data_IF_721710234576
#
_entry.id   IF_721710234576
#
_cell.length_a   1.000
_cell.length_b   1.000
_cell.length_c   1.000
_cell.angle_alpha   90.00
_cell.angle_beta   90.00
_cell.angle_gamma   90.00
#
_symmetry.space_group_name_H-M   'P 1'
#
loop_
_entity.id
_entity.type
_entity.pdbx_description
1 polymer ?
#
# COMPACT_ATOMS: atom_id res chain seq x y z
N UNK A 1 -0.53 7.74 -94.16
CA UNK A 1 -0.56 5.96 -93.04
C UNK A 1 1.14 6.49 -92.75
N UNK A 2 1.56 6.39 -91.52
CA UNK A 2 2.81 6.42 -90.83
C UNK A 2 3.90 7.74 -91.39
N UNK A 3 4.97 7.80 -90.42
CA UNK A 3 4.99 7.72 -88.78
C UNK A 3 6.05 9.23 -88.66
N UNK A 4 6.34 9.37 -87.46
CA UNK A 4 6.65 10.85 -87.31
C UNK A 4 7.72 9.93 -86.27
N UNK A 5 8.93 9.48 -86.04
CA UNK A 5 9.97 10.07 -85.32
C UNK A 5 10.25 11.82 -84.66
N UNK A 6 10.84 12.01 -84.05
CA UNK A 6 11.66 12.19 -83.23
C UNK A 6 11.65 12.96 -81.55
N UNK A 7 12.24 12.63 -80.80
CA UNK A 7 12.70 13.22 -79.98
C UNK A 7 12.19 14.14 -79.31
N UNK A 8 11.85 13.73 -77.59
CA UNK A 8 12.06 14.70 -76.72
C UNK A 8 12.57 13.66 -75.39
N UNK A 9 13.83 14.97 -74.67
CA UNK A 9 14.20 15.07 -73.58
C UNK A 9 13.76 14.71 -72.58
N UNK A 10 14.46 14.23 -71.77
CA UNK A 10 14.08 13.57 -70.34
C UNK A 10 14.15 14.94 -69.30
N UNK A 11 12.95 14.70 -67.99
CA UNK A 11 13.29 15.79 -66.69
C UNK A 11 12.51 14.88 -65.74
N UNK A 12 13.20 13.77 -65.26
CA UNK A 12 12.86 13.24 -63.54
C UNK A 12 13.61 14.75 -63.10
N UNK A 13 12.71 14.61 -61.98
CA UNK A 13 12.95 15.34 -60.90
C UNK A 13 13.78 14.77 -59.98
N UNK A 14 14.92 15.41 -59.15
CA UNK A 14 16.18 14.53 -58.54
C UNK A 14 15.65 14.34 -56.97
N UNK A 15 16.61 13.45 -56.40
CA UNK A 15 16.10 13.33 -55.09
C UNK A 15 15.87 13.95 -54.00
N UNK A 16 16.43 15.73 -54.15
CA UNK A 16 16.36 16.27 -53.19
C UNK A 16 14.77 17.38 -53.04
N UNK A 17 14.48 17.09 -54.32
CA UNK A 17 13.11 17.33 -54.33
C UNK A 17 11.73 16.75 -53.62
N UNK A 18 12.36 15.49 -53.68
CA UNK A 18 11.44 14.37 -52.78
C UNK A 18 11.06 14.55 -51.04
N UNK A 19 12.53 15.24 -50.65
CA UNK A 19 13.01 15.37 -48.88
C UNK A 19 12.34 16.76 -48.98
N UNK A 20 11.59 17.51 -49.58
CA UNK A 20 11.03 19.14 -48.87
C UNK A 20 9.54 18.89 -48.73
N UNK A 21 9.07 17.98 -49.51
CA UNK A 21 7.35 17.54 -49.16
C UNK A 21 6.90 17.13 -47.96
N UNK A 22 8.11 16.60 -47.33
CA UNK A 22 7.98 15.82 -46.23
C UNK A 22 7.75 16.52 -44.73
N UNK A 23 8.01 17.69 -44.54
CA UNK A 23 8.39 18.42 -43.80
C UNK A 23 7.13 19.44 -43.39
N UNK A 24 5.97 19.34 -43.42
CA UNK A 24 4.42 19.94 -43.42
C UNK A 24 3.28 19.57 -43.29
N UNK A 25 3.41 18.42 -42.39
CA UNK A 25 2.43 17.75 -41.87
C UNK A 25 2.16 18.20 -40.77
N UNK A 26 1.48 18.59 -39.68
CA UNK A 26 1.24 18.89 -38.59
C UNK A 26 0.71 17.46 -37.65
N UNK A 27 1.26 16.79 -36.43
CA UNK A 27 0.87 15.80 -36.21
C UNK A 27 -0.79 15.40 -35.60
N UNK A 28 -1.29 14.36 -36.70
CA UNK A 28 -2.47 13.85 -36.29
C UNK A 28 -2.30 13.56 -34.39
N UNK A 29 -2.82 14.35 -33.67
CA UNK A 29 -3.48 14.22 -32.65
C UNK A 29 -3.88 15.67 -31.82
N UNK A 30 -4.03 16.48 -32.40
CA UNK A 30 -4.52 17.76 -31.70
C UNK A 30 -5.97 18.03 -31.55
N UNK A 31 -5.98 17.43 -30.29
CA UNK A 31 -7.19 17.58 -29.89
C UNK A 31 -7.99 18.66 -28.76
N UNK A 32 -8.30 19.58 -29.05
CA UNK A 32 -7.85 21.05 -27.89
C UNK A 32 -9.25 20.18 -26.47
N UNK A 33 -10.07 19.34 -26.78
CA UNK A 33 -10.90 19.19 -25.79
C UNK A 33 -10.28 18.14 -24.76
N UNK A 34 -9.06 17.42 -25.27
CA UNK A 34 -7.89 16.57 -23.92
C UNK A 34 -7.23 17.48 -23.15
N UNK A 35 -6.90 18.89 -23.70
CA UNK A 35 -6.29 19.72 -23.36
C UNK A 35 -7.18 20.81 -21.70
N UNK A 36 -8.46 20.48 -22.68
CA UNK A 36 -9.20 21.43 -21.73
C UNK A 36 -9.83 20.36 -20.48
N UNK A 37 -9.51 19.11 -20.68
CA UNK A 37 -10.20 18.37 -19.45
C UNK A 37 -8.59 17.78 -18.65
N UNK A 38 -7.80 18.25 -19.46
CA UNK A 38 -6.40 18.88 -18.18
C UNK A 38 -6.02 19.82 -17.68
N UNK A 39 -6.66 20.71 -17.96
CA UNK A 39 -6.83 22.10 -17.04
C UNK A 39 -7.51 22.17 -15.86
N UNK A 40 -9.10 21.47 -16.29
CA UNK A 40 -9.51 21.04 -15.48
C UNK A 40 -9.39 20.11 -14.29
N UNK A 41 -8.46 19.45 -14.40
CA UNK A 41 -7.54 18.62 -13.33
C UNK A 41 -6.66 19.11 -12.63
N UNK A 42 -6.26 20.02 -12.71
CA UNK A 42 -5.40 21.25 -11.68
C UNK A 42 -6.23 22.24 -10.89
N UNK A 43 -6.88 22.57 -10.74
CA UNK A 43 -7.66 23.25 -9.19
C UNK A 43 -7.02 22.63 -8.78
N UNK A 44 -6.50 22.94 -7.52
CA UNK A 44 -6.31 22.34 -6.03
C UNK A 44 -7.62 22.07 -5.69
N UNK A 45 -8.25 20.30 -5.65
CA UNK A 45 -9.16 19.69 -4.90
C UNK A 45 -8.98 20.17 -3.50
N UNK A 46 -9.94 21.23 -3.29
CA UNK A 46 -10.09 20.98 -1.86
C UNK A 46 -10.17 19.97 -0.68
N UNK A 47 -9.43 19.20 -0.30
CA UNK A 47 -9.65 18.37 0.65
C UNK A 47 -10.39 18.25 1.45
N UNK A 48 -11.45 17.17 0.92
CA UNK A 48 -12.99 17.52 1.33
C UNK A 48 -12.66 16.99 3.17
N UNK A 49 -13.57 18.02 3.74
CA UNK A 49 -13.61 17.53 5.80
C UNK A 49 -13.82 16.57 5.74
N UNK A 50 -13.02 15.42 6.41
CA UNK A 50 -13.29 14.22 6.85
C UNK A 50 -13.70 14.67 8.59
N UNK A 51 -13.56 15.86 8.54
CA UNK A 51 -13.51 15.47 10.66
C UNK A 51 -15.13 15.10 11.33
N UNK A 52 -16.08 15.31 10.05
CA UNK A 52 -17.62 15.02 10.96
C UNK A 52 -17.87 13.20 10.70
N UNK A 53 -17.02 12.81 9.95
CA UNK A 53 -17.23 11.65 9.94
C UNK A 53 -16.31 10.34 10.70
N UNK A 54 -15.19 11.00 10.80
CA UNK A 54 -13.94 10.68 11.56
C UNK A 54 -14.42 10.81 13.13
N UNK A 55 -15.92 11.59 13.43
CA UNK A 55 -16.29 11.03 14.67
C UNK A 55 -17.19 9.91 15.24
N UNK A 56 -17.44 9.56 13.68
CA UNK A 56 -19.06 8.65 14.53
C UNK A 56 -18.39 7.30 13.95
N UNK A 57 -16.78 6.86 13.86
CA UNK A 57 -15.77 5.51 13.74
C UNK A 57 -15.75 4.56 15.41
N UNK A 58 -16.17 5.25 16.33
CA UNK A 58 -16.49 4.95 17.69
C UNK A 58 -18.00 3.91 18.04
N UNK A 59 -18.13 2.99 17.32
CA UNK A 59 -19.05 2.50 17.33
C UNK A 59 -19.43 1.44 18.66
N UNK A 60 -19.39 2.08 19.67
CA UNK A 60 -19.90 1.88 20.84
C UNK A 60 -21.53 0.83 20.93
N UNK A 61 -20.95 0.02 20.56
CA UNK A 61 -22.27 -1.10 20.64
C UNK A 61 -23.13 -1.30 21.73
N UNK A 62 -24.08 -0.53 22.04
CA UNK A 62 -25.39 -0.31 22.81
C UNK A 62 -25.66 -2.20 22.85
N UNK A 63 -25.23 -2.87 23.76
CA UNK A 63 -25.84 -4.17 24.42
C UNK A 63 -25.64 -3.99 25.98
N UNK A 64 -26.63 -4.11 26.46
CA UNK A 64 -26.97 -3.76 27.99
C UNK A 64 -27.16 -2.60 28.71
N UNK A 65 -27.89 -2.27 30.20
CA UNK A 65 -27.16 -1.24 30.93
C UNK A 65 -26.75 -1.21 31.95
N UNK A 66 -25.14 -1.63 31.58
CA UNK A 66 -24.16 -2.09 32.53
C UNK A 66 -23.40 -2.86 32.21
N UNK A 67 -22.74 -3.08 30.96
CA UNK A 67 -21.90 -4.02 29.96
C UNK A 67 -21.29 -2.88 28.69
N UNK A 68 -20.34 -2.23 29.72
CA UNK A 68 -19.56 -1.79 28.38
C UNK A 68 -18.44 -2.44 28.08
N UNK A 69 -18.99 -3.14 26.87
CA UNK A 69 -17.35 -3.52 26.33
C UNK A 69 -16.11 -2.47 25.81
N UNK A 70 -15.32 -2.34 27.06
CA UNK A 70 -13.93 -1.83 26.80
C UNK A 70 -13.53 -2.86 26.27
N UNK A 71 -13.23 -2.66 24.92
CA UNK A 71 -12.39 -3.81 24.06
C UNK A 71 -10.50 -3.88 24.67
N UNK A 72 -10.60 -2.65 24.80
CA UNK A 72 -8.91 -2.02 25.82
C UNK A 72 -9.23 -1.00 26.38
N UNK A 73 -9.61 -1.23 27.71
CA UNK A 73 -9.10 -0.28 28.82
C UNK A 73 -9.10 -1.18 30.08
N UNK A 74 -8.08 -1.29 30.78
CA UNK A 74 -7.32 -1.21 31.92
C UNK A 74 -6.66 -2.18 32.63
N UNK A 75 -4.71 -1.83 32.25
CA UNK A 75 -4.10 -1.68 32.97
C UNK A 75 -4.24 -0.06 33.76
N UNK A 76 -4.51 -0.10 34.35
CA UNK A 76 -3.84 0.87 35.90
C UNK A 76 -2.80 0.78 36.20
N UNK A 77 -1.50 1.04 35.10
CA UNK A 77 -0.05 0.35 36.20
C UNK A 77 0.03 0.12 34.47
N UNK A 78 1.43 1.37 34.41
CA UNK A 78 2.64 1.35 34.12
C UNK A 78 2.94 0.86 32.25
N UNK A 79 2.12 -0.47 31.90
CA UNK A 79 2.58 -1.22 30.38
C UNK A 79 1.60 -0.63 29.55
N UNK A 80 2.20 0.56 28.98
CA UNK A 80 1.61 1.01 27.34
C UNK A 80 1.02 -0.27 26.74
N UNK A 81 1.74 -1.62 26.73
CA UNK A 81 1.50 -2.33 25.77
C UNK A 81 -0.07 -3.23 25.64
N UNK A 82 -0.17 -3.45 24.27
CA UNK A 82 -1.58 -3.94 23.98
C UNK A 82 -1.30 -5.66 23.92
N UNK A 83 -2.59 -6.09 24.39
CA UNK A 83 -2.39 -7.75 24.31
C UNK A 83 -1.48 -7.80 23.12
N UNK A 84 -1.13 -9.50 23.18
CA UNK A 84 -0.61 -10.09 22.30
C UNK A 84 -2.02 -10.40 21.49
N UNK A 85 -1.83 -10.39 19.67
CA UNK A 85 -3.00 -10.92 19.17
C UNK A 85 -3.15 -12.49 18.81
N UNK A 86 -4.19 -12.75 19.26
CA UNK A 86 -4.49 -14.36 19.14
C UNK A 86 -4.82 -15.02 17.44
N UNK A 87 -4.17 -15.76 16.93
CA UNK A 87 -4.35 -15.81 15.71
C UNK A 87 -5.37 -17.49 16.02
N UNK A 88 -6.20 -18.06 15.34
CA UNK A 88 -6.85 -19.18 15.30
C UNK A 88 -6.49 -19.54 13.69
N UNK A 89 -5.80 -20.47 13.34
CA UNK A 89 -5.76 -21.64 11.99
C UNK A 89 -6.77 -22.69 11.85
N UNK A 90 -6.87 -22.87 10.53
CA UNK A 90 -8.00 -23.81 10.36
C UNK A 90 -7.07 -24.75 8.94
N UNK A 91 -7.26 -26.08 8.75
CA UNK A 91 -7.22 -26.85 7.66
C UNK A 91 -7.92 -27.34 7.26
N UNK A 92 -7.79 -28.33 6.46
CA UNK A 92 -8.74 -29.86 5.66
C UNK A 92 -7.48 -30.75 6.91
N UNK A 93 -8.69 -31.79 7.06
CA UNK A 93 -8.27 -32.76 7.31
C UNK A 93 -8.00 -34.17 6.09
N UNK A 94 -7.46 -35.53 6.42
CA UNK A 94 -7.31 -36.11 5.27
C UNK A 94 -9.00 -36.59 4.90
N UNK A 95 -10.10 -36.74 5.99
CA UNK A 95 -11.27 -37.00 5.09
C UNK A 95 -11.89 -35.90 4.49
N UNK A 96 -11.07 -34.62 4.18
CA UNK A 96 -11.62 -33.71 3.16
C UNK A 96 -12.59 -32.57 4.52
N UNK A 97 -12.81 -32.70 6.04
CA UNK A 97 -13.79 -31.82 6.98
C UNK A 97 -12.43 -30.67 7.36
N UNK A 98 -13.24 -29.67 7.81
CA UNK A 98 -12.57 -28.43 8.51
C UNK A 98 -12.41 -28.75 9.18
N UNK A 99 -10.70 -28.51 9.59
CA UNK A 99 -10.35 -28.72 11.67
C UNK A 99 -9.75 -27.35 11.71
N UNK A 100 -9.54 -26.87 12.80
CA UNK A 100 -8.54 -25.99 13.43
C UNK A 100 -7.54 -26.73 13.62
N UNK A 101 -6.15 -25.97 13.16
CA UNK A 101 -4.87 -26.64 13.48
C UNK A 101 -4.47 -25.84 14.45
N UNK A 102 -4.26 -24.42 14.67
CA UNK A 102 -3.39 -23.89 15.87
C UNK A 102 -4.46 -22.95 16.17
N UNK A 103 -3.91 -22.37 17.57
CA UNK A 103 -4.92 -21.35 18.20
C UNK A 103 -3.78 -20.97 19.23
N UNK A 104 -3.35 -19.54 18.76
CA UNK A 104 -2.09 -19.39 19.50
C UNK A 104 -1.94 -17.66 19.89
N UNK A 105 -1.64 -17.15 21.15
CA UNK A 105 -0.46 -15.83 21.02
C UNK A 105 0.13 -15.49 20.07
N UNK A 106 0.43 -14.65 19.33
CA UNK A 106 1.64 -14.09 18.59
C UNK A 106 2.20 -13.34 19.52
N UNK A 107 3.56 -13.76 19.82
CA UNK A 107 4.28 -12.10 20.21
C UNK A 107 4.82 -11.34 19.26
N UNK A 108 4.53 -10.01 19.53
CA UNK A 108 5.48 -9.35 19.04
C UNK A 108 6.89 -9.60 18.97
N UNK A 109 7.79 -9.32 18.03
CA UNK A 109 9.62 -8.96 18.01
C UNK A 109 9.43 -7.23 18.52
N UNK A 110 10.36 -7.00 19.25
CA UNK A 110 10.47 -5.80 19.47
C UNK A 110 12.07 -5.55 20.06
N UNK A 111 12.55 -4.17 19.72
CA UNK A 111 11.99 -3.40 19.33
C UNK A 111 12.09 -3.84 17.52
N UNK A 112 11.08 -3.46 16.62
CA UNK A 112 11.53 -2.90 15.56
C UNK A 112 11.78 -1.49 14.69
N UNK A 113 12.71 -1.51 14.06
CA UNK A 113 12.82 -0.46 13.57
C UNK A 113 13.93 0.45 14.49
N UNK A 114 14.64 1.62 13.84
CA UNK A 114 15.17 2.99 14.66
C UNK A 114 14.37 3.19 16.10
N UNK A 115 12.97 2.87 15.68
CA UNK A 115 12.30 4.05 16.83
C UNK A 115 11.03 2.75 17.51
N UNK A 116 11.75 1.51 18.06
CA UNK A 116 11.28 0.62 19.00
C UNK A 116 10.02 0.31 18.74
N UNK A 117 9.57 0.17 17.69
CA UNK A 117 7.99 -0.29 17.35
C UNK A 117 7.78 -1.79 18.11
N UNK A 118 6.43 -2.54 18.11
CA UNK A 118 6.36 -3.69 18.02
C UNK A 118 6.05 -4.40 16.74
N UNK A 119 6.29 -5.57 16.32
CA UNK A 119 5.95 -5.65 15.15
C UNK A 119 5.29 -7.54 15.15
N UNK A 120 4.46 -8.12 14.42
CA UNK A 120 4.02 -9.34 14.37
C UNK A 120 3.69 -9.84 13.42
N UNK A 121 4.00 -10.81 12.89
CA UNK A 121 3.99 -11.26 11.36
C UNK A 121 2.62 -12.49 11.95
N UNK A 122 1.27 -12.25 11.23
CA UNK A 122 0.22 -13.27 11.53
C UNK A 122 0.65 -14.86 10.12
N UNK A 123 0.57 -14.20 9.21
CA UNK A 123 0.66 -15.10 8.28
C UNK A 123 1.51 -14.62 6.96
N UNK A 124 2.22 -15.22 6.51
CA UNK A 124 2.86 -14.76 5.21
C UNK A 124 2.78 -16.41 3.65
N UNK A 125 2.59 -15.69 2.82
CA UNK A 125 2.18 -16.57 1.23
C UNK A 125 3.26 -16.09 0.16
N UNK A 126 4.01 -16.58 0.18
CA UNK A 126 4.87 -16.63 -0.92
C UNK A 126 4.07 -16.01 -2.70
N UNK A 127 2.99 -16.78 -3.10
CA UNK A 127 2.55 -16.17 -3.92
C UNK A 127 0.61 -15.96 -3.85
N UNK A 128 0.06 -15.28 -4.51
CA UNK A 128 -1.53 -15.25 -5.09
C UNK A 128 -1.25 -15.81 -6.58
N UNK A 129 -2.31 -16.84 -6.82
CA UNK A 129 -3.23 -17.67 -6.04
C UNK A 129 -2.89 -18.46 -4.99
N UNK A 130 -3.19 -18.05 -3.90
CA UNK A 130 -2.71 -19.23 -2.85
C UNK A 130 -3.18 -20.73 -3.32
N UNK A 131 -3.25 -21.87 -2.16
CA UNK A 131 -3.11 -22.93 -1.91
C UNK A 131 -3.54 -23.36 -0.74
N UNK A 132 -4.93 -23.56 -0.25
CA UNK A 132 -5.23 -24.10 0.79
C UNK A 132 -5.10 -24.81 1.46
N UNK A 133 -4.08 -26.22 0.71
CA UNK A 133 -3.98 -27.76 1.06
C UNK A 133 -2.42 -27.20 1.73
N UNK A 134 -1.94 -26.27 0.96
CA UNK A 134 -0.76 -26.05 1.78
C UNK A 134 0.07 -25.88 3.39
N UNK A 135 0.47 -26.33 3.91
CA UNK A 135 0.38 -26.18 5.81
C UNK A 135 0.33 -24.89 5.79
N UNK A 136 -0.54 -24.80 7.32
CA UNK A 136 -0.68 -23.40 7.80
C UNK A 136 0.68 -22.65 7.85
N UNK A 137 0.82 -21.68 7.67
CA UNK A 137 2.67 -20.82 8.13
C UNK A 137 2.28 -20.69 9.81
N UNK A 138 3.20 -21.31 10.79
CA UNK A 138 3.31 -21.10 11.82
C UNK A 138 3.86 -19.54 12.36
N UNK A 139 3.27 -18.77 13.40
CA UNK A 139 3.89 -17.38 13.36
C UNK A 139 5.54 -17.06 13.75
N UNK A 140 5.95 -18.53 14.13
CA UNK A 140 7.69 -18.02 14.27
C UNK A 140 8.33 -18.18 12.86
N UNK A 141 7.86 -19.12 12.07
CA UNK A 141 7.98 -19.53 10.32
C UNK A 141 7.71 -18.15 9.94
N UNK A 142 6.91 -17.52 9.83
CA UNK A 142 6.21 -16.33 9.28
C UNK A 142 7.09 -15.30 9.57
N UNK A 143 7.54 -15.29 11.45
CA UNK A 143 8.29 -13.88 11.57
C UNK A 143 9.86 -14.47 11.20
N UNK A 144 10.23 -15.72 10.67
CA UNK A 144 11.88 -15.95 10.20
C UNK A 144 11.44 -15.39 8.48
N UNK A 145 10.89 -16.14 7.86
CA UNK A 145 10.54 -15.62 6.19
C UNK A 145 10.24 -14.32 5.82
N UNK A 146 9.69 -12.89 6.84
CA UNK A 146 9.89 -11.98 7.16
C UNK A 146 11.31 -10.89 7.32
N UNK A 147 11.98 -10.77 6.27
CA UNK A 147 13.64 -10.76 6.55
C UNK A 147 14.16 -9.59 7.45
N UNK A 148 14.37 -10.28 8.17
CA UNK A 148 14.36 -9.38 9.57
C UNK A 148 16.31 -8.73 9.27
N UNK A 149 16.63 -7.17 10.16
CA UNK A 149 16.24 -6.86 10.86
C UNK A 149 15.45 -5.35 10.50
N UNK A 150 15.24 -4.88 8.97
CA UNK A 150 14.92 -3.53 8.97
C UNK A 150 13.79 -3.26 8.46
N UNK A 151 13.28 -3.37 7.71
CA UNK A 151 11.40 -3.71 7.23
C UNK A 151 10.98 -4.74 6.71
N UNK A 152 9.90 -5.10 6.74
CA UNK A 152 9.01 -6.69 6.51
C UNK A 152 8.75 -6.19 5.42
N UNK A 153 9.26 -7.19 4.30
CA UNK A 153 8.84 -7.06 2.69
C UNK A 153 7.92 -8.03 2.92
N UNK A 154 6.92 -7.69 2.10
CA UNK A 154 5.66 -8.59 1.41
C UNK A 154 6.76 -9.41 0.36
N UNK A 155 6.38 -10.78 -0.05
CA UNK A 155 6.83 -11.15 -1.40
C UNK A 155 6.37 -10.60 -2.51
N UNK A 156 6.98 -10.76 -3.34
CA UNK A 156 7.19 -9.49 -4.65
C UNK A 156 5.36 -10.41 -5.65
N UNK A 157 5.24 -11.73 -5.36
CA UNK A 157 4.23 -12.11 -6.00
C UNK A 157 3.07 -12.61 -4.71
N UNK A 158 3.48 -12.34 -3.34
CA UNK A 158 2.53 -12.52 -1.91
C UNK A 158 1.10 -12.05 -1.58
N UNK A 159 1.50 -12.70 -0.15
CA UNK A 159 0.95 -11.55 0.75
C UNK A 159 1.43 -11.77 2.00
N UNK A 160 1.90 -10.66 2.75
CA UNK A 160 1.74 -10.28 4.46
C UNK A 160 0.62 -10.19 5.18
N UNK A 161 0.48 -10.94 6.09
CA UNK A 161 -0.54 -10.24 7.36
C UNK A 161 -0.06 -10.31 8.37
N UNK A 162 0.44 -8.97 9.10
CA UNK A 162 0.77 -8.82 9.81
C UNK A 162 0.08 -7.55 10.76
N UNK A 163 0.67 -7.19 12.24
CA UNK A 163 0.34 -6.00 12.90
C UNK A 163 1.40 -5.07 13.25
N UNK A 164 1.41 -4.12 13.23
CA UNK A 164 2.45 -2.90 14.29
C UNK A 164 1.95 -2.50 15.14
N UNK A 165 2.44 -2.31 16.51
CA UNK A 165 2.39 -1.43 17.33
C UNK A 165 3.12 -0.56 17.47
N UNK A 166 3.06 0.96 17.09
CA UNK A 166 3.54 1.84 17.47
C UNK A 166 3.42 2.84 18.90
N UNK A 167 4.59 2.83 19.87
CA UNK A 167 4.45 3.22 21.27
C UNK A 167 4.31 4.74 21.07
N UNK A 168 4.07 5.50 21.94
CA UNK A 168 3.21 6.97 22.02
C UNK A 168 4.68 7.76 21.93
N UNK A 169 4.90 8.70 21.32
CA UNK A 169 6.17 9.27 20.50
C UNK A 169 6.99 8.83 19.98
N UNK A 170 6.78 7.78 19.13
CA UNK A 170 7.55 6.97 17.90
C UNK A 170 6.97 7.13 16.73
N UNK A 171 7.74 6.76 15.81
CA UNK A 171 7.71 6.62 14.64
C UNK A 171 7.82 5.33 13.91
N UNK A 172 7.23 4.87 12.53
CA UNK A 172 8.03 3.74 11.57
C UNK A 172 8.25 5.15 10.42
N UNK A 173 10.16 5.40 10.29
CA UNK A 173 10.34 6.43 9.39
C UNK A 173 9.94 6.08 7.79
N UNK A 174 10.33 7.31 6.79
CA UNK A 174 10.10 7.79 5.94
C UNK A 174 10.63 6.33 5.46
N UNK A 175 9.35 5.52 4.21
CA UNK A 175 9.76 4.16 3.55
C UNK A 175 8.61 4.16 2.29
N UNK A 176 8.88 3.06 1.55
CA UNK A 176 8.51 2.75 0.37
C UNK A 176 8.87 1.40 0.13
N UNK A 177 7.78 0.23 0.06
CA UNK A 177 7.53 -0.64 -0.28
C UNK A 177 7.07 -1.04 -1.43
N UNK A 178 7.57 -2.43 -2.29
CA UNK A 178 6.54 -2.49 -3.61
C UNK A 178 5.17 -3.26 -3.37
N UNK A 179 4.32 -2.96 -2.72
CA UNK A 179 3.04 -3.27 -2.54
C UNK A 179 2.10 -2.35 -2.55
N UNK A 180 0.62 -3.18 -1.79
CA UNK A 180 -0.48 -2.71 -2.10
C UNK A 180 -0.84 -2.93 -0.79
N UNK A 181 -1.08 -2.02 0.19
CA UNK A 181 -1.42 -2.08 1.37
C UNK A 181 -2.84 -1.78 1.79
N UNK A 182 -3.39 -2.65 2.66
CA UNK A 182 -5.16 -2.75 3.09
C UNK A 182 -4.70 -2.48 5.20
N UNK A 183 -4.51 -1.11 5.27
CA UNK A 183 -4.38 -1.16 6.70
C UNK A 183 -5.79 -0.92 7.44
N UNK A 184 -5.58 -1.40 8.58
CA UNK A 184 -7.01 -1.09 9.47
C UNK A 184 -6.17 -0.19 11.20
N UNK A 185 -6.70 0.78 11.75
CA UNK A 185 -6.37 0.81 12.71
C UNK A 185 -7.41 0.31 13.36
N UNK A 186 -6.99 -0.51 14.45
CA UNK A 186 -7.25 -1.26 15.85
C UNK A 186 -7.55 -0.71 16.85
N UNK A 187 -6.76 0.15 17.43
CA UNK A 187 -6.17 1.22 18.57
C UNK A 187 -5.35 2.02 18.26
N UNK A 188 -6.01 3.01 19.42
CA UNK A 188 -4.78 4.52 19.66
C UNK A 188 -5.60 5.54 17.94
N UNK A 189 -4.18 6.22 17.24
CA UNK A 189 -4.66 6.85 16.88
C UNK A 189 -2.91 7.11 16.25
N UNK A 190 -2.75 7.68 14.70
CA UNK A 190 -2.07 7.68 13.91
C UNK A 190 -1.79 8.70 13.03
N UNK A 191 -0.60 9.49 12.84
CA UNK A 191 -0.75 10.34 11.89
C UNK A 191 0.30 9.65 10.78
N UNK A 192 -0.06 9.39 9.13
CA UNK A 192 -0.11 8.83 8.16
C UNK A 192 0.19 10.53 7.38
N UNK A 193 1.91 10.80 7.22
CA UNK A 193 2.69 11.42 6.52
C UNK A 193 3.19 11.18 5.12
N UNK A 194 2.94 11.52 4.27
CA UNK A 194 3.37 11.54 2.55
C UNK A 194 4.43 12.77 2.89
N UNK A 195 5.57 12.24 1.64
CA UNK A 195 6.75 12.59 1.16
C UNK A 195 6.58 13.98 0.66
N UNK A 196 5.09 14.37 -0.27
CA UNK A 196 5.22 16.05 -0.33
C UNK A 196 4.38 16.31 0.68
N UNK A 197 4.91 16.37 1.71
CA UNK A 197 4.50 16.94 3.36
C UNK A 197 3.26 17.10 3.99
N UNK A 198 1.96 16.13 2.59
CA UNK A 198 0.30 16.15 3.19
C UNK A 198 0.32 14.56 4.26
N UNK A 199 -0.46 15.39 5.76
CA UNK A 199 -0.43 14.46 6.72
C UNK A 199 -1.86 13.97 6.57
N UNK A 200 -2.22 12.81 7.34
CA UNK A 200 -3.97 12.81 7.67
C UNK A 200 -3.85 11.76 9.33
N UNK A 201 -4.51 12.43 10.00
CA UNK A 201 -4.88 11.37 11.39
C UNK A 201 -5.74 10.57 11.13
N UNK A 202 -5.16 9.39 11.50
CA UNK A 202 -6.35 8.32 11.32
C UNK A 202 -6.00 7.37 12.74
N UNK A 203 -7.81 6.87 12.59
CA UNK A 203 -8.12 6.42 14.35
C UNK A 203 -8.61 5.00 14.45
N UNK A 204 -8.46 4.31 15.21
CA UNK A 204 -9.13 2.91 15.43
C UNK A 204 -10.52 2.96 14.96
N UNK A 205 -11.35 2.03 14.50
CA UNK A 205 -11.94 2.08 13.01
C UNK A 205 -11.65 2.54 11.80
N UNK A 206 -10.96 3.52 11.66
CA UNK A 206 -10.66 3.97 10.41
C UNK A 206 -9.85 3.13 8.96
N UNK A 207 -9.90 3.03 7.83
CA UNK A 207 -8.83 2.24 6.86
C UNK A 207 -7.77 2.83 5.80
N UNK A 208 -7.10 2.63 5.85
CA UNK A 208 -6.39 3.11 4.98
C UNK A 208 -6.00 2.15 4.25
N UNK A 209 -6.21 2.62 2.25
CA UNK A 209 -5.93 2.22 1.02
C UNK A 209 -4.37 2.81 0.66
N UNK A 210 -3.34 1.85 0.53
CA UNK A 210 -1.63 2.80 0.59
C UNK A 210 -1.27 1.97 -0.73
N UNK A 211 -1.02 2.71 -1.54
CA UNK A 211 -0.27 2.21 -3.11
C UNK A 211 0.96 2.14 -3.42
N UNK A 212 1.38 1.73 -2.48
CA UNK A 212 3.07 1.60 -2.58
C UNK A 212 3.50 2.94 -2.97
N UNK A 213 3.17 4.39 -2.24
CA UNK A 213 3.35 5.74 -2.04
C UNK A 213 4.66 5.88 -0.92
N UNK A 214 5.43 6.42 -0.85
CA UNK A 214 6.75 6.84 -0.07
C UNK A 214 5.63 7.55 1.57
N UNK A 215 5.63 6.89 3.10
CA UNK A 215 4.98 7.25 3.64
C UNK A 215 6.06 6.93 4.64
N UNK A 216 5.46 7.63 6.39
CA UNK A 216 5.86 7.91 7.79
C UNK A 216 4.69 7.95 8.17
N UNK A 217 4.63 6.84 9.25
CA UNK A 217 3.78 6.42 10.87
C UNK A 217 4.24 7.36 11.92
N UNK A 218 3.53 8.58 12.19
CA UNK A 218 4.06 8.98 13.43
C UNK A 218 2.57 9.11 14.62
N UNK A 219 3.01 8.56 15.96
CA UNK A 219 1.89 8.28 16.98
C UNK A 219 2.68 9.12 17.72
N UNK A 220 1.80 10.38 17.72
CA UNK A 220 1.91 11.64 18.48
C UNK A 220 0.70 11.52 19.72
N UNK A 221 0.02 10.38 20.08
CA UNK A 221 -0.61 10.58 20.80
C UNK A 221 -0.20 9.53 21.94
N UNK A 222 -0.74 9.66 23.64
CA UNK A 222 -0.45 9.31 24.88
C UNK A 222 -0.53 7.96 24.66
N UNK A 223 -1.45 6.96 24.05
CA UNK A 223 -1.88 5.62 24.21
C UNK A 223 -0.34 4.89 22.52
N UNK A 224 -0.17 3.89 22.57
CA UNK A 224 -0.11 2.64 21.44
C UNK A 224 -0.91 2.62 20.95
N UNK A 225 -0.66 3.23 19.43
CA UNK A 225 -1.33 2.88 18.18
C UNK A 225 -1.23 1.36 17.60
N UNK A 226 -2.29 0.78 17.33
CA UNK A 226 -2.32 -0.67 16.66
C UNK A 226 -2.65 -0.61 15.44
N UNK A 227 -2.22 -1.05 14.33
CA UNK A 227 -2.07 -1.15 12.81
C UNK A 227 -2.27 -2.34 12.42
N UNK A 228 -3.43 -3.23 12.06
CA UNK A 228 -3.30 -4.25 10.73
C UNK A 228 -3.13 -3.84 9.64
N UNK A 229 -1.86 -4.76 8.92
CA UNK A 229 -1.85 -4.49 7.46
C UNK A 229 -1.91 -5.77 7.07
N UNK A 230 -3.23 -5.71 5.50
CA UNK A 230 -2.67 -6.92 4.50
C UNK A 230 -2.12 -6.40 3.43
N UNK A 231 -0.40 -6.64 3.13
CA UNK A 231 0.57 -5.81 2.26
C UNK A 231 0.37 -7.35 0.63
N UNK A 232 0.00 -7.19 -0.10
CA UNK A 232 -0.30 -7.85 -1.44
C UNK A 232 0.84 -7.07 -2.20
N UNK A 233 1.99 -8.43 -2.47
CA UNK A 233 3.22 -7.92 -3.42
C UNK A 233 2.73 -7.07 -4.37
N UNK A 234 3.53 -6.12 -5.08
CA UNK A 234 3.16 -5.40 -6.53
C UNK A 234 4.25 -5.77 -7.75
N UNK A 235 3.51 -5.10 -8.50
CA UNK A 235 4.56 -4.62 -9.78
C UNK A 235 5.38 -3.46 -9.32
N UNK A 236 6.20 -3.13 -10.50
CA UNK A 236 7.78 -1.79 -10.07
C UNK A 236 6.53 -1.12 -10.34
N UNK A 237 6.59 0.42 -9.52
CA UNK A 237 5.97 1.50 -9.88
C UNK A 237 6.58 2.39 -10.97
N UNK A 238 5.93 2.33 -12.57
CA UNK A 238 6.39 2.84 -13.38
C UNK A 238 5.41 4.34 -13.29
N UNK A 239 5.88 5.26 -13.61
CA UNK A 239 5.24 6.37 -13.72
C UNK A 239 4.77 6.51 -15.26
N UNK A 240 4.18 7.62 -15.66
CA UNK A 240 3.74 7.84 -17.08
C UNK A 240 4.63 8.37 -18.39
N UNK A 241 5.64 8.72 -17.66
CA UNK A 241 7.05 9.28 -18.18
C UNK A 241 8.00 8.38 -18.06
N UNK A 242 7.50 6.70 -17.83
CA UNK A 242 8.79 6.03 -17.60
C UNK A 242 9.67 6.00 -16.59
N UNK A 243 9.61 6.68 -16.00
CA UNK A 243 10.78 6.75 -14.47
C UNK A 243 10.26 5.21 -13.31
N UNK A 244 11.01 4.41 -13.04
CA UNK A 244 10.39 3.83 -11.83
C UNK A 244 10.82 4.24 -10.79
N UNK A 245 10.16 3.99 -9.62
CA UNK A 245 10.14 4.55 -8.37
C UNK A 245 10.69 2.77 -7.44
N UNK A 246 11.49 3.22 -7.08
CA UNK A 246 12.61 2.41 -5.98
C UNK A 246 11.95 2.59 -4.86
N UNK A 247 12.27 1.10 -4.41
CA UNK A 247 12.11 1.05 -2.98
C UNK A 247 12.65 2.21 -2.18
N UNK A 248 12.58 2.45 -1.00
CA UNK A 248 12.95 3.60 -0.20
C UNK A 248 13.22 2.92 1.17
N UNK A 249 13.98 3.10 1.77
CA UNK A 249 14.38 2.57 3.48
C UNK A 249 14.96 3.73 3.79
N UNK A 250 13.88 4.13 5.12
CA UNK A 250 14.45 4.85 5.94
C UNK A 250 15.16 6.48 5.64
N UNK A 251 14.22 6.91 4.92
CA UNK A 251 14.79 8.30 4.03
C UNK A 251 14.39 9.00 5.41
N UNK A 252 15.47 10.19 5.79
CA UNK A 252 14.74 11.11 6.86
C UNK A 252 14.75 12.78 6.09
#
# INVERSE_FOLDING_TARGET
MSAGDDGSSQDQPTQQQQQQQQQQSPPRDYNPTLQQQQQQQQQPQQQPNWEPYLRHTSALGILKPNVVFDVFKMSAGGDQRLPNPRVVRTAHADDGKSVFVSDELVTPFHPFGPEGSGFSVLDVRPAVPVRNTDPPVQAAAAAAASQQPLLPRCPPAGVNFVITDIPPGRSAPMHRTLSLDYAAVMAGEVVLRLDGGEEKTVRAGELIVQQGVNHEWENRGDETCRILFVMVGSEKITLADGRALEETVFQR
#
